data_IF_744437221850
#
_entry.id   IF_744437221850
#
_cell.length_a   1.000
_cell.length_b   1.000
_cell.length_c   1.000
_cell.angle_alpha   90.00
_cell.angle_beta   90.00
_cell.angle_gamma   90.00
#
_symmetry.space_group_name_H-M   'P 1'
#
loop_
_entity.id
_entity.type
_entity.pdbx_description
1 polymer ?
#
# COMPACT_ATOMS: atom_id res chain seq x y z
N UNK A 1 -26.83 37.65 -3.73
CA UNK A 1 -26.85 35.91 -3.07
C UNK A 1 -26.16 35.27 -4.31
N UNK A 2 -24.92 34.74 -3.98
CA UNK A 2 -24.35 33.93 -4.82
C UNK A 2 -24.18 32.78 -4.40
N UNK A 3 -25.09 31.93 -5.03
CA UNK A 3 -25.13 30.39 -4.47
C UNK A 3 -23.98 29.83 -5.21
N UNK A 4 -22.73 29.89 -4.28
CA UNK A 4 -21.66 29.21 -4.78
C UNK A 4 -21.93 27.70 -4.30
N UNK A 5 -22.73 26.81 -5.41
CA UNK A 5 -22.83 25.34 -5.65
C UNK A 5 -21.60 24.87 -5.52
N UNK A 6 -20.49 25.01 -3.98
CA UNK A 6 -19.73 23.57 -4.24
C UNK A 6 -20.02 22.64 -4.42
N UNK A 7 -20.23 21.48 -5.72
CA UNK A 7 -20.33 20.49 -5.53
C UNK A 7 -18.98 19.95 -4.25
N UNK A 8 -19.98 18.87 -3.38
CA UNK A 8 -19.00 18.64 -2.74
C UNK A 8 -19.03 16.97 -2.87
N UNK A 9 -17.56 17.30 -3.78
CA UNK A 9 -16.99 15.98 -4.55
C UNK A 9 -16.19 15.37 -3.52
N UNK A 10 -16.88 14.08 -3.10
CA UNK A 10 -16.48 13.24 -2.40
C UNK A 10 -15.01 12.68 -3.10
N UNK A 11 -14.00 13.11 -3.15
CA UNK A 11 -13.25 12.94 -3.60
C UNK A 11 -12.54 11.55 -3.52
N UNK A 12 -13.03 10.78 -2.31
CA UNK A 12 -12.57 9.14 -1.74
C UNK A 12 -13.34 8.54 -2.68
N UNK A 13 -14.56 8.84 -2.98
CA UNK A 13 -15.55 8.33 -3.36
C UNK A 13 -15.21 8.35 -5.20
N UNK A 14 -14.53 9.56 -5.82
CA UNK A 14 -14.15 9.59 -7.07
C UNK A 14 -12.80 8.66 -7.11
N UNK A 15 -11.94 8.65 -6.29
CA UNK A 15 -10.78 7.80 -6.15
C UNK A 15 -10.85 6.29 -6.47
N UNK A 16 -12.08 5.92 -5.20
CA UNK A 16 -12.57 4.40 -5.31
C UNK A 16 -13.57 4.13 -6.62
N UNK A 17 -14.03 4.92 -7.36
CA UNK A 17 -14.64 4.36 -9.00
C UNK A 17 -13.59 4.39 -9.76
N UNK A 18 -12.61 4.72 -9.19
CA UNK A 18 -11.30 4.78 -10.62
C UNK A 18 -10.68 3.23 -10.79
N UNK A 19 -10.94 2.99 -12.34
CA UNK A 19 -9.94 1.76 -12.72
C UNK A 19 -9.30 1.60 -12.26
N UNK A 20 -7.87 2.61 -12.65
CA UNK A 20 -6.86 2.61 -12.22
C UNK A 20 -5.91 3.89 -11.65
N UNK A 21 -6.07 3.98 -10.47
CA UNK A 21 -5.56 5.31 -9.35
C UNK A 21 -3.98 5.55 -10.27
N UNK A 22 -3.29 5.02 -11.24
CA UNK A 22 -1.94 4.76 -10.96
C UNK A 22 -1.49 5.77 -12.40
N UNK A 23 -2.43 5.67 -13.35
CA UNK A 23 -2.18 6.37 -14.70
C UNK A 23 -1.46 7.42 -14.87
N UNK A 24 -1.55 8.49 -14.00
CA UNK A 24 -1.05 9.83 -14.06
C UNK A 24 0.84 9.81 -13.84
N UNK A 25 1.14 8.51 -13.43
CA UNK A 25 2.64 7.99 -13.10
C UNK A 25 3.15 7.31 -14.39
N UNK A 26 2.53 6.96 -15.52
CA UNK A 26 3.19 7.04 -16.75
C UNK A 26 2.67 5.52 -16.81
N UNK A 27 3.24 5.01 -18.00
CA UNK A 27 3.06 4.11 -18.90
C UNK A 27 3.59 2.62 -17.81
N UNK A 28 4.76 2.31 -17.11
CA UNK A 28 5.52 1.76 -16.25
C UNK A 28 5.87 1.81 -15.24
N UNK A 29 5.73 2.29 -13.86
CA UNK A 29 6.08 2.39 -12.52
C UNK A 29 7.65 1.23 -12.57
N UNK A 30 8.95 1.73 -12.48
CA UNK A 30 9.99 1.00 -12.44
C UNK A 30 10.90 1.47 -11.27
N UNK A 31 11.14 0.84 -10.41
CA UNK A 31 12.80 0.51 -9.12
C UNK A 31 13.62 -0.04 -9.58
N UNK A 32 14.58 0.71 -9.85
CA UNK A 32 16.05 -0.04 -10.42
C UNK A 32 17.19 0.55 -9.24
N UNK A 33 17.97 -0.27 -8.63
CA UNK A 33 18.96 -0.15 -7.81
C UNK A 33 20.06 -0.90 -7.97
N UNK A 34 21.24 -0.30 -8.66
CA UNK A 34 22.35 -1.58 -8.46
C UNK A 34 21.85 -2.61 -9.44
N UNK A 35 21.70 -4.03 -9.14
CA UNK A 35 21.25 -5.15 -9.75
C UNK A 35 20.16 -5.65 -9.19
N UNK A 36 19.21 -4.51 -8.83
CA UNK A 36 18.04 -4.98 -8.56
C UNK A 36 16.94 -3.95 -9.22
N UNK A 37 16.60 -4.94 -10.01
CA UNK A 37 15.25 -4.40 -10.97
C UNK A 37 13.97 -4.78 -10.95
N UNK A 38 13.38 -4.01 -10.94
CA UNK A 38 11.45 -3.98 -10.33
C UNK A 38 10.27 -3.61 -11.41
N UNK A 39 9.20 -3.93 -11.39
CA UNK A 39 8.48 -3.05 -11.83
C UNK A 39 7.01 -3.22 -11.01
N UNK A 40 6.39 -2.47 -10.61
CA UNK A 40 5.57 -2.11 -9.43
C UNK A 40 3.75 -1.90 -10.65
N UNK A 41 3.04 -3.09 -10.54
CA UNK A 41 1.95 -3.43 -11.14
C UNK A 41 0.86 -3.06 -10.06
N UNK A 42 0.18 -2.02 -10.16
CA UNK A 42 -1.40 -1.95 -10.10
C UNK A 42 -2.61 -2.71 -9.77
N UNK A 43 -3.01 -3.04 -9.07
CA UNK A 43 -4.47 -3.95 -8.87
C UNK A 43 -5.09 -3.31 -7.82
N UNK A 44 -6.37 -3.17 -8.57
CA UNK A 44 -7.55 -3.47 -7.40
C UNK A 44 -8.10 -4.51 -6.68
N UNK A 45 -8.77 -4.82 -5.49
CA UNK A 45 -8.84 -6.39 -5.57
C UNK A 45 -9.80 -7.09 -6.13
N UNK A 46 -10.77 -6.56 -6.86
CA UNK A 46 -11.75 -7.02 -8.19
C UNK A 46 -10.22 -7.62 -9.15
N UNK A 47 -9.55 -6.78 -9.43
CA UNK A 47 -8.59 -7.34 -10.73
C UNK A 47 -7.34 -7.87 -10.26
N UNK A 48 -7.02 -8.34 -9.03
CA UNK A 48 -5.67 -9.05 -8.47
C UNK A 48 -6.51 -10.24 -8.99
N UNK A 49 -5.52 -10.62 -9.69
CA UNK A 49 -5.63 -12.26 -10.12
C UNK A 49 -5.60 -12.89 -8.31
N UNK A 50 -5.91 -14.17 -8.89
CA UNK A 50 -6.21 -15.31 -7.72
C UNK A 50 -4.66 -15.99 -6.67
N UNK A 51 -3.80 -15.95 -7.64
CA UNK A 51 -2.52 -16.06 -7.40
C UNK A 51 -2.00 -15.54 -6.25
N UNK A 52 -2.21 -14.43 -7.13
CA UNK A 52 -1.47 -13.23 -6.44
C UNK A 52 -2.44 -12.71 -5.12
N UNK A 53 -3.79 -12.86 -4.81
CA UNK A 53 -4.36 -12.90 -3.47
C UNK A 53 -3.93 -13.66 -2.97
N UNK A 54 -3.49 -15.13 -3.34
CA UNK A 54 -2.83 -16.25 -1.98
C UNK A 54 -1.50 -15.78 -2.01
N UNK A 55 -0.99 -15.14 -2.90
CA UNK A 55 0.67 -14.83 -2.24
C UNK A 55 0.88 -13.81 -1.30
N UNK A 56 -0.26 -12.67 -1.25
CA UNK A 56 0.23 -11.63 -0.58
C UNK A 56 -0.62 -12.03 0.89
N UNK A 57 -1.23 -12.92 0.70
CA UNK A 57 -1.91 -13.26 2.24
C UNK A 57 -0.72 -14.56 2.66
N UNK A 58 0.14 -15.00 2.19
CA UNK A 58 0.85 -15.73 2.30
C UNK A 58 2.40 -15.12 3.17
N UNK A 59 2.89 -14.10 2.01
CA UNK A 59 3.98 -13.60 2.42
C UNK A 59 3.97 -12.70 3.64
N UNK A 60 2.15 -11.94 3.98
CA UNK A 60 1.89 -11.51 5.03
C UNK A 60 2.14 -12.13 6.31
N UNK A 61 1.33 -13.68 6.47
CA UNK A 61 1.57 -14.56 7.42
C UNK A 61 2.56 -14.99 7.77
N UNK A 62 3.56 -15.14 6.86
CA UNK A 62 5.13 -15.66 6.84
C UNK A 62 6.11 -14.49 7.75
N UNK A 63 5.32 -13.20 7.76
CA UNK A 63 6.17 -11.80 8.04
C UNK A 63 5.46 -11.54 9.10
N UNK A 64 4.05 -11.68 9.42
CA UNK A 64 3.71 -10.71 10.63
C UNK A 64 2.96 -12.58 11.97
N UNK A 65 3.19 -13.14 11.47
CA UNK A 65 2.28 -14.31 12.03
C UNK A 65 2.59 -14.28 13.87
N UNK A 66 3.73 -14.77 13.88
CA UNK A 66 4.36 -14.59 14.76
C UNK A 66 4.25 -13.54 16.20
N UNK A 67 4.46 -12.09 15.59
CA UNK A 67 3.93 -10.91 15.89
C UNK A 67 2.69 -10.92 16.03
N UNK A 68 1.47 -11.36 15.53
CA UNK A 68 0.66 -11.41 16.30
C UNK A 68 0.09 -12.39 17.07
N UNK A 69 0.51 -13.41 17.16
CA UNK A 69 0.79 -14.53 18.23
C UNK A 69 1.16 -13.84 19.39
N UNK A 70 2.27 -13.35 19.35
CA UNK A 70 2.95 -12.85 20.84
C UNK A 70 2.22 -11.20 20.99
N UNK A 71 1.32 -10.83 20.42
CA UNK A 71 0.59 -9.77 20.87
C UNK A 71 -0.54 -9.84 21.28
N UNK A 72 -1.30 -9.09 21.99
CA UNK A 72 -2.63 -8.69 22.94
C UNK A 72 -3.76 -9.30 21.67
N UNK A 73 -3.54 -8.96 20.05
CA UNK A 73 -4.05 -9.21 19.21
C UNK A 73 -4.58 -10.65 18.74
N UNK A 74 -3.52 -11.70 19.04
CA UNK A 74 -3.71 -12.35 18.10
C UNK A 74 -3.60 -12.72 16.78
N UNK A 75 -3.21 -13.87 16.32
CA UNK A 75 -3.18 -14.10 14.63
C UNK A 75 -4.98 -15.04 13.92
N UNK A 76 -5.21 -14.24 13.33
CA UNK A 76 -6.64 -15.17 12.63
C UNK A 76 -6.29 -14.93 11.34
N UNK A 77 -6.30 -16.23 10.97
CA UNK A 77 -6.23 -16.80 9.23
C UNK A 77 -7.18 -16.13 8.52
N UNK A 78 -8.77 -16.49 9.44
CA UNK A 78 -9.80 -15.85 8.34
C UNK A 78 -10.18 -14.71 8.71
N UNK A 79 -9.71 -13.56 9.63
CA UNK A 79 -10.06 -12.22 9.79
C UNK A 79 -9.17 -11.59 8.80
N UNK A 80 -7.55 -12.00 8.84
CA UNK A 80 -6.99 -11.76 7.47
C UNK A 80 -7.25 -11.83 6.09
N UNK A 81 -7.51 -12.74 5.96
CA UNK A 81 -8.01 -13.03 4.61
C UNK A 81 -8.95 -12.26 4.32
N UNK A 82 -10.01 -12.27 5.19
CA UNK A 82 -10.72 -10.82 4.64
C UNK A 82 -10.37 -9.58 4.92
N UNK A 83 -9.95 -9.42 5.40
CA UNK A 83 -8.91 -7.74 5.42
C UNK A 83 -8.42 -7.99 4.28
N UNK A 84 -7.49 -9.01 3.66
CA UNK A 84 -6.98 -9.00 2.79
C UNK A 84 -8.01 -8.96 0.64
N UNK A 85 -9.23 -8.72 1.13
CA UNK A 85 -10.11 -9.02 0.12
C UNK A 85 -11.37 -7.83 0.66
N UNK A 86 -11.23 -6.66 1.50
CA UNK A 86 -11.97 -5.72 1.97
C UNK A 86 -12.38 -4.79 0.83
N UNK A 87 -13.34 -4.12 0.16
CA UNK A 87 -13.66 -3.55 -0.66
C UNK A 87 -13.37 -2.39 -0.60
N UNK A 88 -13.08 -2.34 -2.02
CA UNK A 88 -11.88 -1.08 -1.80
C UNK A 88 -10.41 -1.19 -2.11
N UNK A 89 -10.14 -1.84 -1.49
CA UNK A 89 -8.66 -2.86 -1.28
C UNK A 89 -7.96 -2.74 -2.63
N UNK A 90 -6.88 -1.85 -2.69
CA UNK A 90 -5.98 -1.33 -3.78
C UNK A 90 -4.31 -1.82 -2.99
N UNK A 91 -3.70 -2.43 -4.67
CA UNK A 91 -2.04 -3.27 -4.44
C UNK A 91 -1.35 -2.35 -5.42
N UNK A 92 -0.41 -2.07 -4.89
CA UNK A 92 0.93 -2.32 -5.51
C UNK A 92 1.41 -3.29 -5.23
N UNK A 93 1.93 -4.02 -6.41
CA UNK A 93 2.97 -5.33 -6.21
C UNK A 93 3.94 -5.03 -7.32
N UNK A 94 5.14 -5.01 -6.11
CA UNK A 94 6.36 -5.09 -6.99
C UNK A 94 6.81 -6.91 -7.65
N UNK A 95 7.24 -6.72 -8.70
CA UNK A 95 7.96 -7.83 -9.76
C UNK A 95 8.86 -7.37 -10.22
N UNK A 96 9.66 -8.91 -9.72
CA UNK A 96 11.06 -8.70 -10.76
C UNK A 96 11.48 -8.87 -11.90
N UNK A 97 12.22 -7.49 -12.70
CA UNK A 97 12.42 -7.57 -14.24
C UNK A 97 13.37 -8.93 -14.27
N UNK A 98 13.03 -9.50 -14.96
CA UNK A 98 13.69 -10.59 -15.27
C UNK A 98 14.30 -10.64 -17.18
N UNK A 99 16.10 -10.10 -16.86
CA UNK A 99 16.34 -9.87 -17.97
C UNK A 99 16.88 -10.57 -18.96
N UNK A 100 16.58 -12.40 -18.80
CA UNK A 100 16.78 -13.03 -19.51
C UNK A 100 15.60 -13.85 -20.49
N UNK A 101 14.48 -12.56 -20.00
CA UNK A 101 13.20 -12.84 -21.25
C UNK A 101 13.36 -11.81 -22.20
N UNK A 102 13.46 -11.64 -23.34
CA UNK A 102 13.48 -10.58 -24.42
C UNK A 102 11.81 -9.78 -24.47
N UNK A 103 11.17 -10.13 -23.59
CA UNK A 103 9.96 -9.15 -23.50
C UNK A 103 9.63 -8.78 -22.24
N UNK A 104 10.44 -8.34 -21.50
CA UNK A 104 10.08 -7.45 -19.93
C UNK A 104 8.55 -8.06 -19.50
N UNK A 105 8.67 -9.57 -19.71
CA UNK A 105 7.77 -9.89 -18.46
C UNK A 105 7.71 -9.84 -17.29
N UNK A 106 6.75 -9.33 -16.49
CA UNK A 106 6.80 -9.09 -14.82
C UNK A 106 7.12 -10.60 -14.47
N UNK A 107 9.17 -10.69 -13.69
CA UNK A 107 8.85 -12.06 -13.43
C UNK A 107 8.17 -12.33 -12.19
N UNK A 108 9.22 -12.76 -10.91
CA UNK A 108 8.42 -12.98 -9.34
C UNK A 108 8.10 -11.89 -8.67
N UNK A 109 7.14 -12.14 -8.00
CA UNK A 109 6.74 -11.23 -6.97
C UNK A 109 7.78 -10.89 -5.61
N UNK A 110 8.10 -9.67 -5.41
CA UNK A 110 8.88 -9.50 -4.33
C UNK A 110 8.17 -8.63 -3.20
N UNK A 111 7.38 -7.85 -3.18
CA UNK A 111 6.32 -7.33 -2.31
C UNK A 111 5.55 -6.89 -2.72
N UNK A 112 4.19 -6.19 -1.82
CA UNK A 112 3.33 -5.14 -1.76
C UNK A 112 3.03 -4.44 -0.65
N UNK A 113 2.63 -3.97 -1.36
CA UNK A 113 1.36 -2.34 -0.76
C UNK A 113 -0.18 -2.61 -0.93
N UNK A 114 -0.74 -2.88 0.12
CA UNK A 114 -2.43 -2.28 0.54
C UNK A 114 -2.48 -1.70 1.12
N UNK A 115 -3.87 -0.88 0.28
CA UNK A 115 -3.95 0.77 0.83
C UNK A 115 -5.66 0.99 -0.10
N UNK A 116 -6.28 1.55 1.00
CA UNK A 116 -7.85 2.29 0.67
C UNK A 116 -7.18 3.69 0.81
N UNK A 117 -8.84 4.28 -0.40
CA UNK A 117 -9.15 5.68 0.06
C UNK A 117 -10.12 5.52 0.85
N UNK A 118 -9.83 6.41 2.33
CA UNK A 118 -10.87 6.13 3.23
C UNK A 118 -10.87 7.71 3.75
N UNK A 119 -11.97 8.09 4.74
CA UNK A 119 -11.64 9.07 5.71
C UNK A 119 -11.44 8.66 6.80
N UNK A 120 -10.80 9.67 7.68
CA UNK A 120 -10.53 9.36 9.08
C UNK A 120 -10.42 10.05 10.04
N UNK A 121 -10.99 10.12 10.88
CA UNK A 121 -11.32 11.33 12.49
C UNK A 121 -10.25 11.67 12.81
N UNK A 122 -9.86 13.09 12.51
CA UNK A 122 -9.24 13.86 13.44
C UNK A 122 -8.80 14.32 14.54
N UNK A 123 -8.76 14.31 15.87
CA UNK A 123 -8.79 14.29 17.12
C UNK A 123 -9.05 15.91 17.67
N UNK A 124 -8.80 16.22 16.46
CA UNK A 124 -8.72 18.36 16.36
C UNK A 124 -10.17 18.48 16.39
N UNK A 125 -11.07 18.04 15.63
CA UNK A 125 -12.22 19.38 14.96
C UNK A 125 -13.43 18.53 14.56
N UNK A 126 -13.20 16.79 14.97
CA UNK A 126 -14.78 16.06 15.08
C UNK A 126 -14.71 15.77 13.43
N UNK A 127 -13.94 16.07 12.68
CA UNK A 127 -13.91 16.65 11.06
C UNK A 127 -13.48 15.32 10.85
N UNK A 128 -13.91 14.70 9.81
CA UNK A 128 -13.08 13.70 8.62
C UNK A 128 -12.12 14.44 7.44
N UNK A 129 -11.10 13.46 7.49
CA UNK A 129 -10.31 13.82 6.12
C UNK A 129 -9.97 12.76 5.56
N UNK A 130 -9.90 13.21 3.73
CA UNK A 130 -9.41 12.42 3.28
C UNK A 130 -7.91 11.77 2.96
N UNK A 131 -7.86 10.31 3.23
CA UNK A 131 -6.71 9.77 3.65
C UNK A 131 -6.39 8.76 2.84
N UNK A 132 -5.39 8.94 2.48
CA UNK A 132 -4.87 7.02 1.67
C UNK A 132 -3.89 6.51 2.65
N UNK A 133 -5.13 5.52 3.17
CA UNK A 133 -4.68 4.22 4.00
C UNK A 133 -3.87 3.49 3.82
N UNK A 134 -2.27 3.16 4.23
CA UNK A 134 -2.00 1.74 4.38
C UNK A 134 -2.27 0.84 5.31
N UNK A 135 -2.44 0.37 4.85
CA UNK A 135 -2.87 -1.35 5.81
C UNK A 135 -1.53 -2.34 5.83
N UNK A 136 -1.18 -2.73 4.64
CA UNK A 136 -0.20 -3.67 4.48
C UNK A 136 1.14 -3.00 3.99
N UNK A 137 2.34 -3.44 4.37
CA UNK A 137 3.72 -3.36 3.09
C UNK A 137 4.21 -4.12 3.72
N UNK A 138 4.84 -5.50 2.88
CA UNK A 138 5.17 -6.74 2.99
C UNK A 138 6.41 -7.04 1.78
N UNK A 139 7.19 -7.20 2.19
CA UNK A 139 8.47 -7.77 1.45
C UNK A 139 9.34 -9.11 1.55
N UNK A 140 9.41 -9.72 0.20
CA UNK A 140 10.07 -11.01 1.03
C UNK A 140 11.73 -10.37 0.98
N UNK A 141 12.30 -11.59 2.09
CA UNK A 141 13.24 -11.22 2.90
C UNK A 141 14.33 -10.54 2.03
N UNK A 142 14.26 -11.39 0.51
CA UNK A 142 15.89 -10.41 -0.33
C UNK A 142 15.61 -9.57 -1.25
N UNK A 143 14.20 -8.82 -0.56
CA UNK A 143 14.16 -7.76 -1.27
C UNK A 143 14.18 -6.58 -0.33
N UNK A 144 13.96 -6.71 0.80
CA UNK A 144 14.47 -5.76 1.98
C UNK A 144 15.77 -5.47 1.84
N UNK A 145 16.23 -4.14 2.31
CA UNK A 145 16.75 -2.96 2.58
C UNK A 145 17.38 -2.67 1.63
N UNK A 146 16.69 -3.40 0.38
CA UNK A 146 17.40 -2.31 -1.16
C UNK A 146 16.51 -0.92 -1.06
N UNK A 147 15.73 -0.63 -0.72
CA UNK A 147 14.53 0.61 -1.44
C UNK A 147 13.90 0.70 -1.33
N UNK A 148 13.21 -0.73 -1.90
CA UNK A 148 12.19 -0.62 -2.61
C UNK A 148 10.97 -0.70 -1.90
N UNK A 149 10.89 -0.88 0.01
CA UNK A 149 9.75 -0.42 0.63
C UNK A 149 9.55 1.04 0.35
N UNK A 150 10.08 1.84 0.59
CA UNK A 150 10.51 2.92 0.75
C UNK A 150 9.81 3.45 -0.37
N UNK A 151 10.50 3.28 -1.34
CA UNK A 151 9.47 3.48 -3.08
C UNK A 151 8.51 3.00 -3.36
N UNK A 152 7.60 1.61 -2.81
CA UNK A 152 6.35 1.99 -2.90
C UNK A 152 5.89 2.63 -1.89
N UNK A 153 5.91 2.90 -0.87
CA UNK A 153 5.24 4.07 -0.19
C UNK A 153 5.19 5.60 -0.40
N UNK A 154 5.99 5.87 -0.95
CA UNK A 154 6.43 7.33 -1.50
C UNK A 154 5.47 6.83 -3.03
N UNK A 155 5.66 5.81 -3.82
CA UNK A 155 4.90 5.74 -4.66
C UNK A 155 2.91 5.89 -4.60
N UNK A 156 2.88 5.19 -3.48
CA UNK A 156 1.31 5.37 -2.76
C UNK A 156 1.09 6.73 -2.17
N UNK A 157 2.41 7.42 -1.83
CA UNK A 157 1.91 8.82 -1.78
C UNK A 157 1.54 9.68 -2.35
N UNK A 158 2.16 9.57 -3.54
CA UNK A 158 1.90 10.40 -5.41
C UNK A 158 0.82 9.99 -5.57
N UNK A 159 0.40 9.30 -5.37
CA UNK A 159 -1.26 8.27 -6.02
C UNK A 159 -2.34 9.37 -4.56
N UNK A 160 -2.27 9.47 -3.01
CA UNK A 160 -2.62 10.08 -2.05
C UNK A 160 -2.83 11.60 -2.98
N UNK A 161 -1.85 12.34 -2.96
CA UNK A 161 -1.56 13.30 -3.60
C UNK A 161 -2.58 14.11 -5.01
N UNK A 162 -2.30 13.04 -5.75
CA UNK A 162 -2.52 13.31 -7.41
C UNK A 162 -4.29 13.25 -6.73
N UNK A 163 -4.86 12.41 -6.31
CA UNK A 163 -6.25 12.28 -5.96
C UNK A 163 -6.85 12.92 -4.75
N UNK A 164 -6.12 13.95 -4.13
CA UNK A 164 -6.14 15.52 -3.78
C UNK A 164 -6.78 14.32 -2.48
N UNK A 165 -5.89 13.44 -1.81
CA UNK A 165 -6.17 13.21 -0.12
C UNK A 165 -5.03 13.99 0.06
N UNK A 166 -5.94 14.69 1.84
CA UNK A 166 -4.91 15.65 2.53
C UNK A 166 -3.58 15.18 3.94
N UNK A 167 -4.49 13.95 4.01
CA UNK A 167 -3.90 13.28 4.80
C UNK A 167 -2.95 11.52 4.41
N UNK A 168 -1.86 11.41 4.59
CA UNK A 168 -1.20 10.30 4.04
C UNK A 168 -0.81 9.45 5.78
N UNK A 169 -1.88 8.40 6.27
CA UNK A 169 -1.57 7.28 6.98
C UNK A 169 -1.16 6.16 7.12
N UNK A 170 0.64 5.97 7.05
CA UNK A 170 1.10 5.24 7.19
C UNK A 170 0.71 3.89 8.51
N UNK A 171 -0.60 3.66 9.21
CA UNK A 171 -0.86 3.04 10.16
C UNK A 171 0.37 1.79 10.35
N UNK A 172 0.51 1.05 9.29
CA UNK A 172 1.59 0.38 9.54
C UNK A 172 2.87 0.42 10.07
N UNK A 173 3.00 1.78 9.82
CA UNK A 173 4.41 2.44 10.77
C UNK A 173 4.19 2.22 12.46
N UNK A 174 2.96 2.98 12.75
CA UNK A 174 2.63 3.26 13.65
C UNK A 174 1.90 1.72 14.79
N UNK A 175 1.36 0.88 14.00
CA UNK A 175 1.43 -0.29 14.35
C UNK A 175 2.43 -1.45 14.63
N UNK A 176 3.33 -1.41 13.91
CA UNK A 176 4.86 -1.72 13.62
C UNK A 176 5.32 -1.21 15.01
N UNK A 177 5.18 -0.13 15.21
CA UNK A 177 5.92 0.87 16.36
C UNK A 177 5.10 0.17 17.82
N UNK A 178 3.84 0.68 17.69
CA UNK A 178 3.24 0.75 19.28
C UNK A 178 2.42 -0.60 19.68
N UNK A 179 2.51 -1.39 18.70
CA UNK A 179 1.99 -2.65 18.66
C UNK A 179 2.54 -4.03 19.21
N UNK A 180 3.33 -4.26 17.70
CA UNK A 180 4.73 -5.16 17.50
C UNK A 180 6.00 -4.72 18.32
N UNK A 181 6.51 -3.40 18.45
CA UNK A 181 7.66 -3.36 19.63
C UNK A 181 8.73 -3.07 18.13
N UNK A 182 8.44 -2.64 16.96
CA UNK A 182 9.89 -2.07 16.05
C UNK A 182 10.08 -0.88 16.22
N UNK A 183 11.38 -0.36 16.53
CA UNK A 183 11.63 0.71 16.66
C UNK A 183 11.81 1.13 14.92
N UNK A 184 11.39 2.93 14.81
CA UNK A 184 11.75 3.38 13.58
C UNK A 184 12.73 3.63 13.12
N UNK A 185 13.60 2.94 12.14
CA UNK A 185 14.77 2.58 11.42
C UNK A 185 14.37 3.89 11.06
N UNK A 186 16.29 4.07 11.28
CA UNK A 186 16.47 5.77 10.55
C UNK A 186 16.33 6.45 9.17
N UNK A 187 15.73 4.90 8.30
CA UNK A 187 15.59 5.37 6.98
C UNK A 187 14.00 5.56 6.62
N UNK A 188 13.38 5.42 7.72
CA UNK A 188 11.75 5.22 8.14
C UNK A 188 11.23 6.22 7.64
N UNK A 189 10.19 6.37 6.12
CA UNK A 189 9.77 7.52 5.68
C UNK A 189 9.16 8.94 6.63
N UNK A 190 8.82 7.62 8.18
CA UNK A 190 8.14 8.23 9.21
C UNK A 190 9.27 9.51 10.09
N UNK A 191 10.51 9.80 9.66
CA UNK A 191 11.69 10.47 10.34
C UNK A 191 11.87 11.73 9.38
N UNK A 192 11.08 11.57 8.11
CA UNK A 192 11.90 12.79 7.09
C UNK A 192 10.26 13.44 6.56
N UNK A 193 9.31 14.00 7.49
CA UNK A 193 8.45 14.66 7.30
C UNK A 193 8.51 15.66 8.68
#
# INVERSE_FOLDING_TARGET
MSTVLTTDRNLVDIANKATNVTEFLGPSISYSRENFNSVIEYYSVESLPVDLKKWTYQLLKENMKKFYENSNLGWSSVKKRKELREAGARYLIARQIDKSESNNLAGRPLGFVMFQFTWEEIMTDDQEVEVIYCYEIQLIKEARRKGLGKFLINTMEKIGKHWGMKKKNTAASEFYHKHLGYEIDEISPSKIL
#
